data_IF_420721958923
#
_entry.id   IF_420721958923
#
_cell.length_a   1.000
_cell.length_b   1.000
_cell.length_c   1.000
_cell.angle_alpha   90.00
_cell.angle_beta   90.00
_cell.angle_gamma   90.00
#
_symmetry.space_group_name_H-M   'P 1'
#
loop_
_entity.id
_entity.type
_entity.pdbx_description
1 polymer ?
#
# COMPACT_ATOMS: atom_id res chain seq x y z
N UNK A 1 4.82 -3.44 -14.14
CA UNK A 1 5.84 -2.02 -13.72
C UNK A 1 4.65 -1.48 -13.37
N UNK A 2 5.29 -0.62 -12.06
CA UNK A 2 4.75 0.74 -11.46
C UNK A 2 6.08 1.57 -11.66
N UNK A 3 5.58 2.89 -12.18
CA UNK A 3 6.17 3.89 -12.59
C UNK A 3 6.31 5.30 -11.82
N UNK A 4 7.57 5.31 -11.36
CA UNK A 4 7.66 6.18 -9.96
C UNK A 4 8.41 7.76 -10.51
N UNK A 5 8.38 8.75 -10.70
CA UNK A 5 9.26 10.07 -10.54
C UNK A 5 9.90 10.00 -9.10
N UNK A 6 11.21 9.47 -9.59
CA UNK A 6 12.33 9.84 -8.25
C UNK A 6 12.75 11.21 -7.93
N UNK A 7 12.09 12.70 -8.84
CA UNK A 7 12.12 13.34 -8.22
C UNK A 7 11.17 14.41 -6.99
N UNK A 8 9.94 13.22 -7.35
CA UNK A 8 8.95 13.68 -6.23
C UNK A 8 8.74 12.18 -5.52
N UNK A 9 9.34 11.33 -5.10
CA UNK A 9 8.95 9.74 -4.38
C UNK A 9 8.25 10.18 -3.76
N UNK A 10 8.20 10.33 -2.61
CA UNK A 10 7.08 10.48 -1.10
C UNK A 10 5.87 10.86 -1.86
N UNK A 11 5.75 11.62 -3.22
CA UNK A 11 4.27 11.80 -3.31
C UNK A 11 3.49 9.97 -4.13
N UNK A 12 4.80 9.95 -5.02
CA UNK A 12 4.16 8.64 -5.92
C UNK A 12 4.70 7.17 -5.09
N UNK A 13 5.07 7.06 -4.20
CA UNK A 13 4.69 6.15 -2.96
C UNK A 13 3.64 5.63 -2.51
N UNK A 14 2.67 6.56 -2.31
CA UNK A 14 1.82 6.52 -2.02
C UNK A 14 0.42 5.53 -2.75
N UNK A 15 0.43 5.66 -3.95
CA UNK A 15 -0.09 4.61 -5.05
C UNK A 15 0.70 3.52 -5.13
N UNK A 16 2.21 3.19 -4.86
CA UNK A 16 2.70 2.46 -5.22
C UNK A 16 2.21 0.88 -3.94
N UNK A 17 2.20 1.78 -2.49
CA UNK A 17 1.65 1.11 -1.11
C UNK A 17 0.11 0.32 -1.68
N UNK A 18 -1.20 1.12 -2.40
CA UNK A 18 -2.01 0.91 -2.53
C UNK A 18 -1.67 -0.21 -3.69
N UNK A 19 -1.11 -0.25 -4.56
CA UNK A 19 -0.66 -1.51 -5.66
C UNK A 19 -0.07 -2.46 -5.20
N UNK A 20 0.51 -2.69 -4.10
CA UNK A 20 1.31 -3.56 -3.41
C UNK A 20 -0.17 -4.28 -2.38
N UNK A 21 -0.79 -3.84 -1.49
CA UNK A 21 -1.68 -4.42 -1.18
C UNK A 21 -2.94 -5.21 -1.94
N UNK A 22 -2.99 -5.14 -3.44
CA UNK A 22 -3.23 -6.18 -4.62
C UNK A 22 -2.64 -7.61 -4.54
N UNK A 23 -1.63 -7.82 -3.55
CA UNK A 23 -0.62 -9.11 -4.06
C UNK A 23 -0.12 -9.22 -5.59
N UNK A 24 -0.44 -8.56 -6.59
CA UNK A 24 -0.01 -9.27 -7.64
C UNK A 24 1.86 -8.74 -8.00
N UNK A 25 2.20 -9.81 -8.77
CA UNK A 25 4.08 -9.68 -8.96
C UNK A 25 3.97 -8.14 -9.72
N UNK A 26 5.17 -7.34 -8.84
CA UNK A 26 5.64 -5.75 -8.95
C UNK A 26 7.00 -5.61 -9.25
N UNK A 27 7.02 -4.78 -10.29
CA UNK A 27 8.49 -4.01 -10.32
C UNK A 27 8.05 -2.61 -10.23
N UNK A 28 8.91 -1.87 -8.98
CA UNK A 28 8.98 -0.02 -9.12
C UNK A 28 10.40 0.35 -10.23
N UNK A 29 9.49 0.85 -10.82
CA UNK A 29 10.98 1.33 -11.81
C UNK A 29 10.99 3.30 -11.71
N UNK A 30 11.77 3.15 -11.13
CA UNK A 30 12.09 4.70 -10.45
C UNK A 30 12.61 5.47 -11.70
N UNK A 31 11.80 6.51 -12.50
CA UNK A 31 12.12 7.24 -13.27
C UNK A 31 12.57 8.52 -12.69
N UNK A 32 13.18 9.53 -14.25
CA UNK A 32 14.07 10.42 -14.08
C UNK A 32 15.05 10.39 -12.91
N UNK A 33 15.78 9.69 -13.11
CA UNK A 33 16.83 9.82 -12.14
C UNK A 33 18.24 10.26 -12.47
N UNK A 34 18.33 10.65 -14.01
CA UNK A 34 18.89 11.69 -14.76
C UNK A 34 18.81 13.37 -14.05
N UNK A 35 17.58 13.43 -13.71
CA UNK A 35 17.64 14.61 -13.02
C UNK A 35 17.91 14.78 -12.04
N UNK A 36 17.57 13.32 -10.91
CA UNK A 36 17.82 13.41 -9.36
C UNK A 36 19.83 13.36 -9.65
N UNK A 37 20.33 13.29 -10.46
CA UNK A 37 21.89 12.96 -10.46
C UNK A 37 21.92 14.55 -10.88
N UNK A 38 21.33 15.46 -11.88
CA UNK A 38 21.87 16.89 -12.32
C UNK A 38 21.45 17.55 -11.35
N UNK A 39 20.54 17.68 -10.59
CA UNK A 39 20.68 18.25 -9.09
C UNK A 39 21.60 18.16 -8.12
N UNK A 40 22.34 16.66 -8.10
CA UNK A 40 23.16 16.64 -6.87
C UNK A 40 21.97 15.36 -5.77
N UNK A 41 21.46 15.25 -6.19
CA UNK A 41 20.69 14.15 -5.61
C UNK A 41 20.97 12.45 -6.09
N UNK A 42 20.78 11.76 -5.05
CA UNK A 42 20.43 10.26 -4.79
C UNK A 42 19.54 9.51 -4.28
N UNK A 43 19.27 8.37 -5.09
CA UNK A 43 18.48 7.42 -3.62
C UNK A 43 19.34 6.30 -3.66
N UNK A 44 19.02 6.16 -2.22
CA UNK A 44 19.78 4.62 -1.81
C UNK A 44 18.61 3.72 -2.20
N UNK A 45 18.58 2.63 -3.33
CA UNK A 45 17.89 2.01 -4.24
C UNK A 45 17.19 0.78 -2.77
N UNK A 46 18.84 0.00 -2.92
CA UNK A 46 18.57 -1.51 -1.95
C UNK A 46 17.79 -1.21 -0.75
N UNK A 47 17.92 0.10 0.05
CA UNK A 47 17.39 0.82 1.08
C UNK A 47 15.38 0.75 0.63
N UNK A 48 15.80 1.32 -0.09
CA UNK A 48 14.24 1.11 -0.38
C UNK A 48 13.20 -0.18 -1.53
N UNK A 49 13.99 -1.45 -1.64
CA UNK A 49 13.91 -2.30 -1.88
C UNK A 49 13.72 -3.22 -0.59
N UNK A 50 14.07 -2.98 0.38
CA UNK A 50 14.71 -3.85 1.36
C UNK A 50 12.96 -3.04 2.56
N UNK A 51 12.75 -2.14 2.45
CA UNK A 51 11.72 -1.39 3.09
C UNK A 51 10.15 -2.20 1.98
N UNK A 52 10.51 -2.15 0.78
CA UNK A 52 8.81 -2.44 0.12
C UNK A 52 8.99 -3.54 -0.27
N UNK A 53 9.98 -3.92 -0.13
CA UNK A 53 10.09 -6.04 -0.61
C UNK A 53 9.98 -6.39 -1.89
N UNK A 54 10.05 -5.40 -2.69
CA UNK A 54 10.03 -5.69 -4.14
C UNK A 54 11.24 -4.98 -4.77
N UNK A 55 11.53 -5.34 -6.24
CA UNK A 55 12.71 -4.92 -7.28
C UNK A 55 12.44 -3.76 -7.23
N UNK A 56 13.55 -2.59 -6.91
CA UNK A 56 13.59 -1.53 -7.67
C UNK A 56 14.35 -0.89 -8.64
N UNK A 57 14.21 -0.80 -10.07
CA UNK A 57 15.18 -0.39 -11.00
C UNK A 57 15.27 1.15 -11.06
N UNK A 58 16.03 1.38 -11.13
CA UNK A 58 16.62 3.31 -11.39
C UNK A 58 16.31 3.08 -12.89
N UNK A 59 15.92 4.48 -13.98
CA UNK A 59 15.80 4.15 -14.96
C UNK A 59 15.78 5.70 -15.28
N UNK A 60 15.99 6.23 -16.64
CA UNK A 60 15.83 7.32 -17.44
C UNK A 60 15.24 6.93 -18.89
N UNK A 61 13.97 7.01 -18.40
CA UNK A 61 13.13 6.59 -20.14
C UNK A 61 13.39 7.72 -21.05
N UNK A 62 13.70 9.38 -21.02
CA UNK A 62 14.55 10.13 -21.78
C UNK A 62 15.67 9.81 -22.42
N UNK A 63 16.53 8.93 -21.87
CA UNK A 63 17.80 8.70 -22.19
C UNK A 63 18.09 6.93 -22.60
N UNK A 64 16.93 6.29 -22.21
CA UNK A 64 17.19 5.04 -22.46
C UNK A 64 18.60 4.15 -21.77
N UNK A 65 18.00 4.86 -20.35
CA UNK A 65 18.69 4.12 -19.17
C UNK A 65 18.16 2.87 -18.78
N UNK A 66 18.71 2.06 -17.91
CA UNK A 66 18.36 0.80 -17.24
C UNK A 66 16.75 0.10 -17.63
N UNK A 67 16.35 0.56 -18.74
CA UNK A 67 15.01 -0.25 -19.56
C UNK A 67 15.50 -1.55 -19.85
N UNK A 68 16.91 -2.23 -19.86
CA UNK A 68 16.92 -3.59 -20.62
C UNK A 68 16.50 -4.38 -19.19
N UNK A 69 17.40 -3.61 -18.22
CA UNK A 69 17.50 -4.06 -16.55
C UNK A 69 15.89 -4.37 -15.73
N UNK A 70 15.11 -3.32 -15.83
CA UNK A 70 13.88 -2.96 -15.57
C UNK A 70 12.88 -3.75 -16.31
N UNK A 71 12.79 -4.48 -17.86
CA UNK A 71 12.51 -5.77 -18.71
C UNK A 71 12.39 -6.57 -17.93
N UNK A 72 14.37 -7.45 -18.09
CA UNK A 72 14.29 -8.53 -17.32
C UNK A 72 14.15 -8.41 -15.60
N UNK A 73 14.49 -7.81 -15.15
CA UNK A 73 13.54 -7.97 -13.32
C UNK A 73 11.91 -8.30 -13.85
N UNK A 74 11.22 -7.23 -14.99
CA UNK A 74 9.71 -7.53 -14.77
C UNK A 74 9.44 -8.99 -15.29
N UNK A 75 10.04 -9.40 -16.01
CA UNK A 75 10.01 -10.74 -16.85
C UNK A 75 10.12 -11.72 -15.81
N UNK A 76 11.51 -11.43 -15.21
CA UNK A 76 11.69 -12.83 -13.70
C UNK A 76 10.59 -12.73 -12.81
N UNK A 77 10.18 -11.60 -12.45
CA UNK A 77 8.90 -11.37 -11.42
C UNK A 77 7.58 -11.80 -11.76
N UNK A 78 7.37 -11.63 -13.06
CA UNK A 78 5.93 -12.23 -13.64
C UNK A 78 6.14 -13.97 -13.95
N UNK A 79 7.52 -14.46 -14.44
CA UNK A 79 7.77 -15.84 -14.89
C UNK A 79 7.89 -16.53 -13.06
N UNK A 80 8.53 -16.07 -12.06
CA UNK A 80 8.09 -16.37 -10.75
C UNK A 80 6.77 -16.22 -10.03
N UNK A 81 6.19 -15.48 -10.03
CA UNK A 81 4.68 -15.09 -9.43
C UNK A 81 5.22 -14.32 -8.27
N UNK A 82 6.64 -13.49 -8.29
CA UNK A 82 6.87 -13.33 -7.08
C UNK A 82 6.08 -11.88 -6.70
N UNK A 83 5.08 -12.22 -5.53
CA UNK A 83 4.64 -11.23 -5.11
C UNK A 83 5.29 -10.19 -3.88
N UNK A 84 4.38 -9.33 -3.99
CA UNK A 84 4.94 -7.69 -2.94
C UNK A 84 4.77 -8.57 -1.51
N UNK A 85 6.52 -8.74 -0.76
CA UNK A 85 6.57 -9.41 0.25
C UNK A 85 5.82 -8.85 1.64
N UNK A 86 6.02 -7.33 1.58
CA UNK A 86 5.00 -6.48 2.20
C UNK A 86 3.93 -6.14 1.55
N UNK A 87 2.42 -6.15 2.54
CA UNK A 87 1.69 -5.37 2.58
C UNK A 87 0.94 -4.72 3.29
N UNK A 88 1.59 -4.84 4.70
CA UNK A 88 1.18 -3.65 5.57
C UNK A 88 1.78 -2.35 6.40
N UNK A 89 1.50 -1.25 5.72
CA UNK A 89 2.06 -0.26 6.00
C UNK A 89 1.48 0.51 7.16
N UNK A 90 1.08 -0.03 8.07
CA UNK A 90 0.60 1.03 9.44
C UNK A 90 1.51 0.63 10.46
N UNK A 91 1.77 1.71 11.21
CA UNK A 91 2.39 1.77 12.04
C UNK A 91 2.20 0.92 13.77
N UNK A 92 2.79 0.23 14.07
CA UNK A 92 2.41 -0.05 15.20
C UNK A 92 2.65 0.43 16.74
N UNK A 93 1.96 0.53 17.61
CA UNK A 93 2.53 1.31 18.41
C UNK A 93 2.27 0.01 19.91
N UNK A 94 3.19 -0.12 20.98
CA UNK A 94 2.65 -0.25 22.20
C UNK A 94 1.78 0.06 23.08
N UNK A 95 1.44 1.42 22.69
CA UNK A 95 0.38 2.28 23.77
C UNK A 95 -0.84 2.01 23.13
N UNK A 96 -1.53 1.22 24.07
CA UNK A 96 -3.35 1.09 22.98
C UNK A 96 -4.18 2.54 23.10
N UNK A 97 -3.47 3.33 23.50
CA UNK A 97 -4.03 4.76 23.29
C UNK A 97 -3.27 5.74 22.54
N UNK A 98 -2.13 5.38 21.87
CA UNK A 98 -1.37 6.18 20.71
C UNK A 98 -2.18 6.29 19.83
N UNK A 99 -2.41 7.10 19.24
CA UNK A 99 -3.35 7.63 17.90
C UNK A 99 -2.73 7.12 16.73
N UNK A 100 -1.44 6.97 16.75
CA UNK A 100 -0.96 6.79 15.68
C UNK A 100 -0.99 4.32 15.37
N UNK A 101 -0.90 3.82 16.21
CA UNK A 101 -1.48 2.42 16.48
C UNK A 101 -2.93 2.54 16.16
N UNK A 102 -4.03 3.41 16.27
CA UNK A 102 -5.26 3.36 16.04
C UNK A 102 -6.03 2.43 14.38
N UNK A 103 -5.70 3.02 13.47
CA UNK A 103 -5.43 3.34 12.76
C UNK A 103 -5.52 1.24 12.18
N UNK A 104 -4.06 1.03 12.68
CA UNK A 104 -3.14 -0.41 12.47
C UNK A 104 -4.31 -1.41 13.77
N UNK A 105 -4.57 -1.15 14.23
CA UNK A 105 -5.96 -2.11 15.31
C UNK A 105 -7.22 -2.17 14.53
N UNK A 106 -7.52 -0.93 13.79
CA UNK A 106 -8.70 -0.98 13.07
C UNK A 106 -8.79 -1.57 12.13
N UNK A 107 -7.55 -1.44 11.41
CA UNK A 107 -7.51 -2.35 9.73
C UNK A 107 -7.14 -4.05 10.02
N UNK A 108 -6.48 -4.61 11.36
CA UNK A 108 -6.24 -6.20 11.63
C UNK A 108 -7.59 -6.36 12.12
N UNK A 109 -7.80 -5.64 13.47
CA UNK A 109 -9.34 -6.38 13.65
C UNK A 109 -10.32 -6.59 12.87
N UNK A 110 -10.20 -5.49 11.98
CA UNK A 110 -11.50 -5.66 10.51
C UNK A 110 -11.25 -6.34 9.47
N UNK A 111 -9.98 -6.57 9.07
CA UNK A 111 -9.40 -7.94 8.67
C UNK A 111 -9.97 -9.32 9.14
N UNK A 112 -9.51 -9.20 10.38
CA UNK A 112 -9.99 -10.56 11.15
C UNK A 112 -11.55 -11.15 11.23
N UNK A 113 -12.60 -9.86 11.13
CA UNK A 113 -13.72 -9.79 10.98
C UNK A 113 -14.67 -10.23 9.40
N UNK A 114 -13.70 -9.76 8.71
CA UNK A 114 -14.07 -9.83 7.15
C UNK A 114 -13.50 -11.08 6.51
N UNK A 115 -12.33 -11.57 6.58
CA UNK A 115 -11.40 -12.03 5.98
C UNK A 115 -12.39 -13.27 5.13
N UNK A 116 -13.03 -13.99 5.68
CA UNK A 116 -14.20 -15.45 4.99
C UNK A 116 -15.24 -14.36 3.66
N UNK A 117 -15.84 -13.24 3.90
CA UNK A 117 -16.04 -12.77 3.11
C UNK A 117 -15.46 -12.45 2.26
N UNK A 118 -14.59 -11.19 2.44
CA UNK A 118 -13.11 -10.80 1.56
C UNK A 118 -12.70 -12.06 0.42
N UNK A 119 -12.35 -13.38 0.74
CA UNK A 119 -11.83 -14.70 0.54
C UNK A 119 -13.17 -14.86 -0.50
N UNK A 120 -14.09 -15.12 -0.01
CA UNK A 120 -15.46 -15.50 -0.92
C UNK A 120 -15.41 -14.71 -2.66
N UNK A 121 -15.29 -13.20 -1.66
CA UNK A 121 -15.28 -12.52 -3.12
C UNK A 121 -14.12 -12.14 -3.97
N UNK A 122 -13.05 -13.04 -3.63
CA UNK A 122 -11.76 -13.66 -4.95
C UNK A 122 -11.04 -12.38 -4.58
N UNK A 123 -11.07 -11.66 -3.53
CA UNK A 123 -9.94 -10.36 -2.91
C UNK A 123 -9.39 -10.60 -1.97
N UNK A 124 -7.85 -9.39 -1.97
CA UNK A 124 -6.88 -9.71 -1.21
C UNK A 124 -7.65 -9.19 0.23
N UNK A 125 -7.22 -9.74 1.06
CA UNK A 125 -7.88 -9.47 2.35
C UNK A 125 -7.19 -8.04 2.89
N UNK A 126 -5.82 -7.92 2.91
CA UNK A 126 -5.76 -6.12 3.16
C UNK A 126 -6.31 -5.55 2.14
N UNK A 127 -5.88 -5.41 0.89
CA UNK A 127 -6.46 -4.58 -0.17
C UNK A 127 -8.03 -3.90 0.23
N UNK A 128 -8.76 -5.25 0.29
CA UNK A 128 -10.39 -5.38 0.43
C UNK A 128 -10.88 -4.33 1.76
N UNK A 129 -9.87 -4.98 3.21
CA UNK A 129 -10.13 -3.77 4.33
C UNK A 129 -9.93 -2.93 4.09
N UNK A 130 -8.54 -2.20 3.66
CA UNK A 130 -8.76 -0.93 3.49
C UNK A 130 -9.53 -0.09 2.81
N UNK A 131 -9.98 -0.66 1.65
CA UNK A 131 -10.92 -0.07 0.88
C UNK A 131 -12.21 0.11 1.44
N UNK A 132 -12.51 -0.88 1.96
CA UNK A 132 -14.20 -0.80 3.04
C UNK A 132 -13.78 0.66 4.05
N UNK A 133 -12.92 0.50 4.65
CA UNK A 133 -12.50 1.47 6.18
C UNK A 133 -12.43 2.79 4.71
N UNK A 134 -12.25 3.40 3.77
CA UNK A 134 -12.22 4.56 3.13
C UNK A 134 -13.65 4.61 2.65
N UNK A 135 -14.71 3.55 2.80
CA UNK A 135 -15.92 3.88 1.71
C UNK A 135 -15.89 3.62 0.60
N UNK A 136 -14.81 2.44 0.16
CA UNK A 136 -15.00 2.31 -1.37
C UNK A 136 -16.51 1.60 -1.91
N UNK A 137 -17.06 2.11 -2.58
CA UNK A 137 -18.91 1.73 -3.23
C UNK A 137 -18.57 0.91 -3.99
N UNK A 138 -17.55 -0.08 -4.80
CA UNK A 138 -17.04 -1.22 -5.37
C UNK A 138 -16.60 -1.88 -4.55
N UNK A 139 -16.12 -1.77 -3.42
CA UNK A 139 -15.74 -2.91 -2.29
C UNK A 139 -17.14 -3.56 -1.69
N UNK A 140 -17.70 -2.18 -1.17
CA UNK A 140 -19.23 -2.67 -0.85
C UNK A 140 -20.05 -3.29 -1.22
N UNK A 141 -20.05 -2.85 -2.86
CA UNK A 141 -20.62 -3.38 -3.71
C UNK A 141 -20.53 -4.95 -3.82
N UNK A 142 -19.56 -5.16 -3.75
CA UNK A 142 -18.71 -6.22 -3.98
C UNK A 142 -18.98 -7.57 -3.21
N UNK A 143 -18.79 -7.04 -1.63
CA UNK A 143 -18.82 -7.24 -0.44
C UNK A 143 -20.21 -7.35 0.31
N UNK A 144 -20.53 -8.68 -0.10
CA UNK A 144 -22.09 -8.92 0.73
C UNK A 144 -21.81 -8.73 2.21
N UNK A 145 -21.80 -7.70 3.44
CA UNK A 145 -21.56 -8.07 4.73
C UNK A 145 -23.04 -8.54 5.59
N UNK A 146 -23.08 -9.34 6.40
CA UNK A 146 -24.40 -9.27 7.23
C UNK A 146 -24.28 -8.09 7.84
N UNK A 147 -25.91 -7.63 8.55
CA UNK A 147 -26.24 -6.48 9.19
C UNK A 147 -25.29 -6.84 10.47
N UNK A 148 -25.09 -8.07 10.93
CA UNK A 148 -24.19 -8.14 12.55
C UNK A 148 -22.46 -7.65 12.22
N UNK A 149 -21.81 -8.06 10.51
CA UNK A 149 -20.49 -7.79 10.82
C UNK A 149 -20.70 -5.87 10.18
N UNK A 150 -21.95 -5.51 9.68
CA UNK A 150 -21.74 -4.79 9.06
C UNK A 150 -21.62 -3.52 10.29
N UNK A 151 -22.44 -3.91 10.80
CA UNK A 151 -22.44 -3.24 12.77
C UNK A 151 -20.85 -3.37 13.24
N UNK A 152 -20.58 -4.25 13.68
CA UNK A 152 -19.42 -4.58 14.37
C UNK A 152 -18.15 -4.14 13.43
N UNK A 153 -18.19 -3.46 12.14
CA UNK A 153 -17.20 -2.93 11.32
C UNK A 153 -17.78 -1.64 11.58
N UNK A 154 -18.49 -1.09 11.63
CA UNK A 154 -18.70 0.21 11.95
C UNK A 154 -18.25 0.76 13.38
N UNK A 155 -18.66 -0.20 14.38
CA UNK A 155 -17.87 -0.08 15.32
C UNK A 155 -16.60 0.24 15.38
N UNK A 156 -15.83 -0.63 14.51
CA UNK A 156 -14.18 -0.45 14.84
C UNK A 156 -13.84 0.79 14.16
N UNK A 157 -14.21 1.06 13.32
CA UNK A 157 -14.09 2.19 12.58
C UNK A 157 -14.07 3.46 13.27
N UNK A 158 -15.69 3.50 14.38
CA UNK A 158 -15.76 4.53 14.88
C UNK A 158 -14.88 5.32 16.02
N UNK A 159 -14.22 3.76 16.14
CA UNK A 159 -13.19 4.28 17.86
C UNK A 159 -12.18 4.17 17.15
N UNK A 160 -11.66 4.19 15.86
CA UNK A 160 -10.67 4.64 15.23
C UNK A 160 -10.88 6.16 14.52
N UNK A 161 -12.08 6.81 14.81
CA UNK A 161 -12.44 7.98 14.12
C UNK A 161 -12.02 8.53 15.71
N UNK A 162 -12.85 8.31 16.40
CA UNK A 162 -12.35 8.78 17.78
C UNK A 162 -11.05 8.82 18.68
N UNK A 163 -10.64 7.80 18.08
CA UNK A 163 -9.02 7.76 18.72
C UNK A 163 -7.62 8.58 17.88
N UNK A 164 -8.28 9.00 16.39
CA UNK A 164 -7.17 9.50 15.86
C UNK A 164 -7.60 10.75 16.02
N UNK A 165 -8.99 11.38 15.57
CA UNK A 165 -9.74 12.54 15.81
C UNK A 165 -9.56 13.11 14.35
N UNK A 166 -9.43 12.24 13.57
CA UNK A 166 -9.86 11.82 12.20
C UNK A 166 -10.97 11.16 11.60
N UNK A 167 -11.75 11.82 10.57
CA UNK A 167 -12.31 11.15 9.79
C UNK A 167 -11.81 9.96 9.36
N UNK A 168 -12.10 8.74 8.77
CA UNK A 168 -11.28 7.20 7.85
C UNK A 168 -10.56 7.26 7.02
N UNK A 169 -11.03 8.26 6.03
CA UNK A 169 -10.30 8.88 5.00
C UNK A 169 -8.87 9.80 5.23
N UNK A 170 -9.46 10.52 5.98
CA UNK A 170 -7.56 11.14 6.87
C UNK A 170 -7.11 10.44 7.21
N UNK A 171 -7.70 9.48 8.51
CA UNK A 171 -6.97 8.97 9.14
C UNK A 171 -5.92 7.52 8.05
N UNK A 172 -6.75 7.18 7.41
CA UNK A 172 -5.95 6.29 6.28
C UNK A 172 -5.04 6.69 5.11
N UNK A 173 -5.19 8.23 5.07
CA UNK A 173 -4.09 9.31 4.07
C UNK A 173 -3.08 9.21 4.93
N UNK A 174 -3.08 9.69 6.45
CA UNK A 174 -1.83 10.09 7.16
C UNK A 174 -1.27 9.07 7.60
N UNK A 175 -2.12 7.51 7.90
CA UNK A 175 -1.20 6.51 8.15
C UNK A 175 -0.44 6.20 6.96
N UNK A 176 -0.60 6.28 5.75
CA UNK A 176 -0.07 5.97 4.23
C UNK A 176 1.26 7.02 4.33
N UNK A 177 1.16 8.28 4.80
CA UNK A 177 2.33 9.51 4.96
C UNK A 177 3.44 9.04 5.82
N UNK A 178 2.87 8.61 6.88
CA UNK A 178 3.99 8.34 8.00
C UNK A 178 4.47 7.39 8.16
N UNK A 179 4.20 6.58 7.15
CA UNK A 179 5.12 5.37 6.70
C UNK A 179 6.31 5.70 5.68
#
# INVERSE_FOLDING_TARGET
INIVDATNIERNLYLTMQLMELEIPMVLALNMMDEVRANGGSVRINALEDILGIPVVPISAARNEGIDELIDHALYVARAQQKPQRVDFCLESDDPKDPVGAVHRCIHAAAMLLETDIRRAGLPVRFATTKLVEQDRLMEEKIHLTPDKQQAFGQLVSIMEQETGLDREAAMANMRFQF
#
